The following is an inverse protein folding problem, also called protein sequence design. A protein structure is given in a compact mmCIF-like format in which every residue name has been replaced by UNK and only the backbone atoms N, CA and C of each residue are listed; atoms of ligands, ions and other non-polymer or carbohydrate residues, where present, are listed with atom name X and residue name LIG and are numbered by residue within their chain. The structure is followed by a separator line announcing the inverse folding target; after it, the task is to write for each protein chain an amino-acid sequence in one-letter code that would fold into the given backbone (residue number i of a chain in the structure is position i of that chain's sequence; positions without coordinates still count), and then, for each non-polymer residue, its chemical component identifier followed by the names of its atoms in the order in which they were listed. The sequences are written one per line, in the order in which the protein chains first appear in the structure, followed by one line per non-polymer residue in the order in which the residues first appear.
data_IF_222944478307
#
_entry.id   IF_222944478307
#
_cell.length_a   1.000
_cell.length_b   1.000
_cell.length_c   1.000
_cell.angle_alpha   90.00
_cell.angle_beta   90.00
_cell.angle_gamma   90.00
#
_symmetry.space_group_name_H-M   'P 1'
#
loop_
_entity.id
_entity.type
_entity.pdbx_description
1 polymer ?
#
# COMPACT_ATOMS: atom_id res chain seq x y z
N UNK A 1 4.85 -27.92 -3.29
CA UNK A 1 3.79 -27.02 -2.71
C UNK A 1 4.03 -26.22 -1.49
N UNK A 2 4.51 -25.27 -1.81
CA UNK A 2 4.89 -24.54 -0.43
C UNK A 2 3.24 -24.01 0.37
N UNK A 3 3.47 -23.83 1.92
CA UNK A 3 2.42 -23.75 2.41
C UNK A 3 1.72 -22.25 2.11
N UNK A 4 0.83 -22.11 2.11
CA UNK A 4 0.08 -20.93 1.80
C UNK A 4 1.04 -19.58 1.76
N UNK A 5 1.61 -19.71 3.85
CA UNK A 5 1.49 -18.70 4.04
C UNK A 5 3.30 -18.24 3.59
N UNK A 6 4.19 -19.41 3.13
CA UNK A 6 5.34 -18.62 2.48
C UNK A 6 5.00 -17.96 0.92
N UNK A 7 3.65 -18.30 -0.01
CA UNK A 7 3.42 -17.96 -0.75
C UNK A 7 3.50 -16.26 -0.76
N UNK A 8 2.73 -15.87 0.36
CA UNK A 8 2.33 -14.31 0.48
C UNK A 8 3.99 -13.74 1.30
N UNK A 9 4.95 -14.13 1.62
CA UNK A 9 6.09 -13.84 1.99
C UNK A 9 7.06 -13.58 0.36
N UNK A 10 7.33 -14.28 0.04
CA UNK A 10 7.42 -14.24 -1.46
C UNK A 10 7.02 -13.12 -2.01
N UNK A 11 5.43 -13.44 -2.39
CA UNK A 11 4.69 -12.44 -3.17
C UNK A 11 5.02 -10.72 -2.56
N UNK A 12 5.32 -10.40 -1.11
CA UNK A 12 5.61 -9.56 -0.67
C UNK A 12 6.98 -8.67 -1.21
N UNK A 13 7.64 -9.82 -0.77
CA UNK A 13 8.99 -9.34 -1.11
C UNK A 13 9.50 -9.21 -3.05
N UNK A 14 8.84 -9.90 -3.19
CA UNK A 14 8.56 -9.64 -4.99
C UNK A 14 7.70 -8.36 -4.99
N UNK A 15 6.87 -7.75 -4.71
CA UNK A 15 5.70 -6.69 -5.03
C UNK A 15 6.64 -5.86 -4.50
N UNK A 16 7.51 -5.85 -3.28
CA UNK A 16 8.20 -4.77 -2.56
C UNK A 16 9.45 -4.55 -3.47
N UNK A 17 10.32 -5.22 -4.12
CA UNK A 17 11.41 -4.94 -5.28
C UNK A 17 10.94 -4.70 -6.67
N UNK A 18 9.65 -5.02 -7.14
CA UNK A 18 8.64 -5.06 -8.57
C UNK A 18 8.60 -3.68 -8.16
N UNK A 19 7.72 -2.62 -7.26
CA UNK A 19 7.21 -1.84 -7.49
C UNK A 19 8.47 -0.53 -6.70
N UNK A 20 9.00 -0.56 -6.32
CA UNK A 20 10.44 0.55 -5.69
C UNK A 20 10.81 0.19 -7.51
N UNK A 21 11.60 -1.14 -7.98
CA UNK A 21 12.00 -0.49 -9.29
C UNK A 21 11.74 0.07 -10.05
N UNK A 22 9.84 -0.31 -10.40
CA UNK A 22 9.30 0.24 -11.39
C UNK A 22 9.15 1.50 -11.47
N UNK A 23 8.44 2.02 -10.55
CA UNK A 23 8.04 3.38 -9.83
C UNK A 23 9.66 4.01 -9.90
N UNK A 24 10.55 4.00 -9.46
CA UNK A 24 11.65 4.85 -9.91
C UNK A 24 12.38 5.30 -10.79
N UNK A 25 12.30 3.86 -11.60
CA UNK A 25 12.99 3.74 -12.68
C UNK A 25 12.01 4.35 -13.87
N UNK A 26 10.74 4.43 -13.18
CA UNK A 26 9.44 5.38 -14.52
C UNK A 26 9.49 7.12 -13.84
N UNK A 27 9.26 7.30 -12.60
CA UNK A 27 9.57 8.87 -11.94
C UNK A 27 10.40 9.35 -11.93
N UNK A 28 11.66 8.51 -11.70
CA UNK A 28 13.16 9.41 -11.07
C UNK A 28 12.89 9.56 -9.85
N UNK A 29 11.62 9.46 -9.00
CA UNK A 29 11.50 9.93 -7.79
C UNK A 29 11.70 9.02 -6.35
N UNK A 30 12.58 8.72 -5.77
CA UNK A 30 12.63 7.41 -4.87
C UNK A 30 11.72 7.61 -3.80
N UNK A 31 11.02 8.62 -3.32
CA UNK A 31 9.52 9.14 -2.32
C UNK A 31 8.42 8.48 -2.93
N UNK A 32 8.28 8.60 -4.20
CA UNK A 32 7.31 8.02 -4.75
C UNK A 32 7.54 6.48 -5.03
N UNK A 33 7.91 6.14 -5.36
CA UNK A 33 8.55 4.79 -5.04
C UNK A 33 8.23 3.75 -3.89
N UNK A 34 8.65 4.73 -3.45
CA UNK A 34 9.26 3.95 -1.61
C UNK A 34 7.34 3.32 -1.21
N UNK A 35 6.70 4.55 -1.67
CA UNK A 35 4.82 4.77 -1.00
C UNK A 35 4.31 3.84 -0.84
N UNK A 36 3.94 2.89 -2.01
CA UNK A 36 3.37 1.73 -2.00
C UNK A 36 4.12 0.33 -1.23
N UNK A 37 5.33 0.62 -1.38
CA UNK A 37 5.80 -0.68 -0.42
C UNK A 37 5.98 0.00 0.97
N UNK A 38 5.66 1.13 1.47
CA UNK A 38 5.18 1.64 2.65
C UNK A 38 3.83 1.21 2.88
N UNK A 39 3.03 1.14 2.01
CA UNK A 39 1.37 1.06 2.28
C UNK A 39 1.43 -0.81 2.79
N UNK A 40 2.04 -1.42 1.88
CA UNK A 40 1.91 -2.83 1.86
C UNK A 40 2.32 -3.03 3.28
N UNK A 41 3.82 -2.51 3.41
CA UNK A 41 4.49 -3.33 4.63
C UNK A 41 4.02 -2.89 5.82
N UNK A 42 3.62 -1.59 6.20
CA UNK A 42 2.80 -0.76 7.69
C UNK A 42 1.56 -0.82 7.70
N UNK A 43 0.69 -0.70 6.55
CA UNK A 43 -0.44 -0.87 6.54
C UNK A 43 -1.10 -2.26 6.94
N UNK A 44 -0.44 -3.24 6.79
CA UNK A 44 -0.96 -4.66 6.37
C UNK A 44 0.01 -5.05 7.94
N UNK A 45 0.82 -4.52 8.54
CA UNK A 45 1.41 -4.51 9.75
C UNK A 45 0.18 -4.76 10.72
N UNK A 46 -0.06 -2.94 10.52
CA UNK A 46 -0.87 -2.80 11.34
C UNK A 46 -2.18 -3.61 11.53
N UNK A 47 -2.98 -3.76 10.36
CA UNK A 47 -4.59 -4.13 10.20
C UNK A 47 -3.76 -6.09 10.79
N UNK A 48 -2.54 -6.15 10.13
CA UNK A 48 -2.33 -8.06 11.32
C UNK A 48 -2.17 -7.64 12.93
N UNK A 49 -1.68 -6.46 13.20
CA UNK A 49 -1.88 -6.44 15.14
C UNK A 49 -3.30 -6.02 15.51
N UNK A 50 -3.66 -5.37 14.95
CA UNK A 50 -5.62 -5.38 15.26
C UNK A 50 -6.63 -6.17 14.99
N UNK A 51 -6.16 -7.19 14.47
CA UNK A 51 -7.07 -8.29 13.74
C UNK A 51 -6.47 -9.76 14.92
N UNK A 52 -5.53 -9.30 15.17
CA UNK A 52 -4.84 -10.51 16.22
C UNK A 52 -5.40 -10.09 17.49
N UNK A 53 -5.37 -8.88 17.97
CA UNK A 53 -5.84 -7.77 19.15
C UNK A 53 -7.41 -8.34 19.56
N UNK A 54 -8.28 -8.24 18.07
CA UNK A 54 -9.62 -8.20 18.50
C UNK A 54 -10.48 -9.61 17.93
N UNK A 55 -9.49 -10.11 17.31
CA UNK A 55 -10.49 -11.26 16.64
C UNK A 55 -9.70 -12.70 16.75
N UNK A 56 -8.50 -12.56 17.13
CA UNK A 56 -7.31 -14.13 17.30
C UNK A 56 -7.64 -14.80 15.85
N UNK A 57 -8.25 -14.54 14.92
CA UNK A 57 -8.28 -15.04 13.83
C UNK A 57 -8.22 -14.36 12.92
N UNK A 58 -7.60 -14.77 11.19
CA UNK A 58 -7.77 -14.30 10.21
C UNK A 58 -8.80 -13.75 9.90
N UNK A 59 -9.16 -12.30 9.65
CA UNK A 59 -10.54 -12.26 9.85
C UNK A 59 -10.64 -10.48 9.35
N UNK A 60 -10.93 -10.43 7.74
CA UNK A 60 -11.03 -9.19 7.60
C UNK A 60 -12.01 -8.18 7.77
N UNK A 61 -11.41 -7.02 8.77
CA UNK A 61 -12.51 -6.35 9.48
C UNK A 61 -12.48 -4.87 8.80
N UNK A 62 -13.47 -4.09 9.61
CA UNK A 62 -13.37 -2.46 8.84
C UNK A 62 -12.59 -2.03 9.98
N UNK A 63 -12.04 -2.08 11.47
CA UNK A 63 -10.91 -1.85 12.16
C UNK A 63 -9.41 -2.26 11.82
N UNK A 64 -9.47 -3.22 10.93
CA UNK A 64 -8.16 -3.70 10.41
C UNK A 64 -7.81 -2.09 9.48
N UNK A 65 -8.75 -1.87 8.28
CA UNK A 65 -8.92 -0.93 7.66
C UNK A 65 -8.67 0.24 7.89
N UNK A 66 -9.33 0.66 9.09
CA UNK A 66 -9.83 2.24 10.00
C UNK A 66 -7.90 2.09 10.82
N UNK A 67 -7.67 1.14 11.18
CA UNK A 67 -5.77 1.34 11.66
C UNK A 67 -5.14 1.36 10.39
N UNK A 68 -4.95 0.64 9.31
CA UNK A 68 -4.45 1.14 7.75
C UNK A 68 -4.66 2.28 7.75
N UNK A 69 -5.83 3.08 7.71
CA UNK A 69 -6.31 4.13 6.96
C UNK A 69 -5.27 5.25 8.14
N UNK A 70 -5.28 5.23 9.51
CA UNK A 70 -4.45 5.90 10.32
C UNK A 70 -3.15 6.16 10.20
N UNK A 71 -2.43 5.03 9.45
CA UNK A 71 -1.09 4.91 9.06
C UNK A 71 -0.89 5.45 8.22
N UNK A 72 -1.49 4.87 6.36
CA UNK A 72 -1.26 5.60 5.39
C UNK A 72 -1.85 6.54 4.79
N UNK A 73 -3.07 7.51 5.38
CA UNK A 73 -3.27 8.57 5.18
C UNK A 73 -2.14 9.98 5.60
N UNK A 74 -2.09 9.83 6.76
CA UNK A 74 -0.74 11.17 6.79
C UNK A 74 0.13 10.54 6.80
N UNK A 75 0.83 9.13 6.57
CA UNK A 75 2.38 8.96 5.86
C UNK A 75 2.07 9.56 4.42
N UNK A 76 0.87 8.98 3.89
CA UNK A 76 0.77 9.44 2.06
C UNK A 76 0.76 11.19 2.27
N UNK A 77 0.38 11.69 2.97
CA UNK A 77 0.02 13.17 2.91
C UNK A 77 1.79 13.94 2.84
N UNK A 78 2.41 13.24 4.15
CA UNK A 78 4.02 13.79 4.44
C UNK A 78 5.06 13.23 3.62
N UNK A 79 4.74 12.45 3.35
CA UNK A 79 5.50 11.73 2.15
C UNK A 79 5.27 12.47 0.67
N UNK A 80 4.07 12.13 0.42
CA UNK A 80 3.60 13.21 -0.72
C UNK A 80 4.05 14.20 -1.06
N UNK A 81 3.89 15.25 -0.05
CA UNK A 81 4.19 16.50 0.18
C UNK A 81 6.00 16.52 0.00
N UNK A 82 6.66 15.62 0.21
CA UNK A 82 8.04 15.20 -0.72
C UNK A 82 8.49 15.12 -1.47
N UNK A 83 7.66 15.18 -2.28
CA UNK A 83 7.52 14.33 -3.88
C UNK A 83 8.27 15.91 -4.30
N UNK A 84 8.90 15.37 -5.61
CA UNK A 84 8.93 16.75 -6.60
C UNK A 84 8.40 16.02 -8.19
N UNK A 85 6.96 16.54 -8.55
CA UNK A 85 6.20 17.84 -7.74
C UNK A 85 5.62 17.49 -6.39
N UNK A 86 5.34 18.32 -5.45
CA UNK A 86 4.89 18.18 -4.11
C UNK A 86 3.30 17.70 -4.79
N UNK A 87 2.94 16.17 -4.38
CA UNK A 87 1.79 15.39 -4.52
C UNK A 87 1.02 15.38 -3.24
N UNK A 88 0.52 15.67 -2.25
CA UNK A 88 -0.22 15.49 -0.89
C UNK A 88 -1.07 14.85 -0.55
N UNK A 89 -1.85 15.69 -1.40
CA UNK A 89 -2.87 14.68 -1.98
C UNK A 89 -3.37 13.52 -2.72
N UNK A 90 -2.39 13.29 -3.45
CA UNK A 90 -2.53 11.99 -4.22
C UNK A 90 -1.83 11.12 -3.29
N UNK A 91 -0.59 11.65 -2.34
CA UNK A 91 -0.13 10.10 -1.75
C UNK A 91 -1.62 9.82 -0.61
N UNK A 92 -1.93 11.03 -0.13
CA UNK A 92 -3.01 10.45 1.11
C UNK A 92 -4.34 9.96 0.32
N UNK A 93 -4.74 10.37 -1.20
CA UNK A 93 -5.68 9.52 -1.89
C UNK A 93 -5.28 7.69 -2.06
N UNK A 94 -3.85 7.52 -2.42
CA UNK A 94 -3.20 6.57 -2.60
C UNK A 94 -3.36 5.68 -1.13
N UNK A 95 -2.68 6.08 -0.03
CA UNK A 95 -3.05 5.83 0.94
C UNK A 95 -4.90 5.22 1.44
N UNK A 96 -5.47 5.97 1.06
CA UNK A 96 -7.28 6.02 1.25
C UNK A 96 -7.78 4.43 0.10
N UNK A 97 -7.19 4.43 -0.49
CA UNK A 97 -7.28 3.35 -2.05
C UNK A 97 -6.85 2.00 -1.28
N UNK A 98 -5.16 1.95 -0.80
CA UNK A 98 -4.19 1.20 0.01
C UNK A 98 -5.36 -0.05 0.66
N UNK A 99 -5.65 1.29 1.51
CA UNK A 99 -6.86 1.07 2.93
C UNK A 99 -8.22 -0.32 2.82
N UNK A 100 -8.83 0.99 1.24
CA UNK A 100 -9.85 0.30 1.21
C UNK A 100 -9.60 -1.11 0.26
N UNK A 101 -8.91 -1.36 -0.77
CA UNK A 101 -8.39 -2.16 -1.04
C UNK A 101 -7.96 -3.79 -0.01
N UNK A 102 -7.63 -3.24 0.68
CA UNK A 102 -7.16 -4.15 2.08
C UNK A 102 -8.48 -4.84 2.42
N UNK A 103 -9.69 -4.49 2.52
CA UNK A 103 -10.57 -5.15 2.94
C UNK A 103 -11.06 -6.31 1.98
N UNK A 104 -10.89 -6.14 0.63
CA UNK A 104 -11.21 -7.47 -0.29
C UNK A 104 -9.93 -8.44 -0.86
N UNK A 105 -10.83 -9.73 -1.05
CA UNK A 105 -10.02 -10.86 -1.20
C UNK A 105 -10.23 -11.06 -2.75
N UNK A 106 -10.10 -10.61 -3.64
CA UNK A 106 -10.01 -11.54 -5.14
C UNK A 106 -9.17 -12.32 -5.36
N UNK A 107 -10.14 -13.43 -5.14
CA UNK A 107 -9.71 -14.98 -5.60
C UNK A 107 -8.33 -15.52 -5.33
N UNK A 108 -7.35 -15.67 -6.30
CA UNK A 108 -5.69 -16.09 -5.98
C UNK A 108 -5.08 -14.89 -6.15
N UNK A 109 -5.51 -13.78 -5.90
CA UNK A 109 -4.72 -12.67 -5.75
C UNK A 109 -4.18 -12.49 -4.51
N UNK A 110 -3.16 -12.12 -3.81
CA UNK A 110 -2.44 -11.95 -2.68
C UNK A 110 -2.88 -10.42 -2.74
N UNK A 111 -3.17 -9.71 -0.95
CA UNK A 111 -3.87 -8.46 -0.92
C UNK A 111 -2.56 -7.98 -1.34
N UNK A 112 -1.13 -8.01 -1.03
CA UNK A 112 -0.05 -7.25 -0.80
C UNK A 112 0.21 -7.08 -2.56
N UNK A 113 0.25 -8.15 -3.14
CA UNK A 113 -0.24 -7.31 -5.05
C UNK A 113 -1.28 -6.12 -5.26
N UNK A 114 -2.60 -6.12 -4.64
CA UNK A 114 -3.44 -5.36 -5.14
C UNK A 114 -3.60 -4.44 -4.18
N UNK A 115 -2.80 -3.91 -3.28
CA UNK A 115 -2.42 -2.32 -2.14
C UNK A 115 -0.99 -2.33 -3.51
N UNK A 116 0.22 -2.84 -3.76
CA UNK A 116 0.57 -1.94 -4.46
C UNK A 116 0.34 -1.92 -5.98
N UNK A 117 -0.36 -2.46 -6.63
CA UNK A 117 -0.90 -1.98 -7.96
C UNK A 117 -1.93 -0.68 -8.12
N UNK A 118 -2.51 -0.91 -6.43
CA UNK A 118 -3.66 -0.12 -6.80
C UNK A 118 -3.40 1.50 -6.03
N UNK A 119 -2.18 1.12 -4.91
CA UNK A 119 -1.50 2.85 -4.75
C UNK A 119 -0.67 3.37 -5.63
N UNK A 120 0.26 2.17 -6.15
CA UNK A 120 0.92 3.03 -7.62
C UNK A 120 0.16 3.67 -8.40
N UNK A 121 -1.17 2.87 -9.01
CA UNK A 121 -1.89 3.39 -10.19
C UNK A 121 -2.67 5.09 -9.74
N UNK A 122 -2.89 5.26 -8.38
CA UNK A 122 -3.07 6.54 -7.94
C UNK A 122 -2.03 7.63 -8.07
N UNK A 123 -0.45 7.23 -8.06
CA UNK A 123 0.15 8.26 -7.61
C UNK A 123 0.86 8.13 -9.06
N UNK A 124 0.71 7.34 -9.84
CA UNK A 124 0.97 7.63 -11.52
C UNK A 124 0.02 8.68 -12.22
N UNK A 125 -1.31 8.41 -11.74
CA UNK A 125 -2.21 9.43 -12.12
C UNK A 125 -1.99 10.44 -11.54
N UNK A 126 -1.15 11.19 -10.04
CA UNK A 126 -1.34 12.15 -10.02
C UNK A 126 -0.07 12.93 -10.43
N UNK A 127 0.56 11.73 -11.45
CA UNK A 127 1.89 12.47 -11.72
C UNK A 127 1.98 13.01 -12.97
N UNK A 128 1.06 12.05 -13.70
CA UNK A 128 0.32 12.61 -15.13
C UNK A 128 -0.96 13.48 -15.05
N UNK A 129 -1.57 13.81 -14.22
CA UNK A 129 -2.33 14.84 -14.02
C UNK A 129 -1.62 16.17 -13.84
N UNK A 130 -0.51 16.20 -12.13
CA UNK A 130 -0.41 17.04 -11.74
C UNK A 130 -1.33 17.38 -10.43
N UNK A 131 -0.69 18.38 -9.78
CA UNK A 131 -1.17 18.68 -8.05
C UNK A 131 -2.84 18.90 -8.16
N UNK A 132 -3.13 18.23 -7.22
CA UNK A 132 -5.01 18.81 -6.65
C UNK A 132 -5.21 20.18 -6.20
#
# INVERSE_FOLDING_TARGET
MQPEQNMNDATFSLMLGLSVFALWTYSEEPWLAILPAFFMAFGDGVTGIIRNKLFARRTKSAWGNLGMAIVCLPAGWVIGASLTPALPLWGALSGAVASFVERYEFGPIDDNVLIVVASSLVLLLGLAIGPL
#
